data_IF_803649497704
#
_entry.id   IF_803649497704
#
_cell.length_a   1.000
_cell.length_b   1.000
_cell.length_c   1.000
_cell.angle_alpha   90.00
_cell.angle_beta   90.00
_cell.angle_gamma   90.00
#
_symmetry.space_group_name_H-M   'P 1'
#
loop_
_entity.id
_entity.type
_entity.pdbx_description
1 polymer ?
#
# COMPACT_ATOMS: atom_id res chain seq x y z
N UNK A 1 16.88 -0.08 -18.45
CA UNK A 1 16.00 0.47 -17.32
C UNK A 1 16.81 -0.77 -16.10
N UNK A 2 17.78 -0.45 -15.35
CA UNK A 2 18.16 -1.68 -14.53
C UNK A 2 17.48 -2.09 -13.98
N UNK A 3 17.69 -3.34 -14.05
CA UNK A 3 16.96 -4.38 -13.16
C UNK A 3 16.66 -4.03 -11.58
N UNK A 4 15.50 -4.23 -10.84
CA UNK A 4 15.52 -4.27 -9.34
C UNK A 4 16.57 -5.06 -8.62
N UNK A 5 17.78 -5.31 -8.50
CA UNK A 5 18.72 -6.33 -7.73
C UNK A 5 18.35 -6.55 -6.76
N UNK A 6 17.33 -6.95 -6.69
CA UNK A 6 16.72 -7.51 -4.89
C UNK A 6 17.03 -8.49 -4.47
N UNK A 7 18.30 -9.03 -5.28
CA UNK A 7 18.77 -10.11 -5.21
C UNK A 7 20.30 -10.12 -4.09
N UNK A 8 20.53 -8.58 -3.71
CA UNK A 8 21.14 -9.06 -2.45
C UNK A 8 20.35 -9.15 -1.60
N UNK A 9 20.13 -10.60 -1.53
CA UNK A 9 19.85 -11.40 -0.34
C UNK A 9 19.54 -11.05 1.01
N UNK A 10 18.67 -9.85 0.78
CA UNK A 10 17.79 -9.88 2.32
C UNK A 10 16.39 -10.35 1.81
N UNK A 11 16.28 -11.93 1.68
CA UNK A 11 14.85 -12.22 2.57
C UNK A 11 14.42 -11.06 3.40
N UNK A 12 13.22 -10.91 3.43
CA UNK A 12 11.83 -11.62 2.84
C UNK A 12 11.54 -10.91 1.58
N UNK A 13 12.11 -9.97 0.52
CA UNK A 13 11.58 -9.09 -0.68
C UNK A 13 12.04 -9.84 -1.50
N UNK A 14 10.89 -9.67 -2.57
CA UNK A 14 11.46 -10.68 -3.50
C UNK A 14 10.63 -9.60 -4.68
N UNK A 15 11.09 -9.30 -6.09
CA UNK A 15 10.32 -8.19 -7.05
C UNK A 15 9.63 -9.10 -8.23
N UNK A 16 8.62 -8.75 -8.45
CA UNK A 16 7.67 -9.52 -9.21
C UNK A 16 7.81 -8.91 -10.83
N UNK A 17 8.14 -7.92 -10.89
CA UNK A 17 8.20 -6.69 -12.39
C UNK A 17 9.39 -7.92 -13.51
N UNK A 18 8.61 -7.96 -14.42
CA UNK A 18 9.24 -8.62 -15.44
C UNK A 18 8.98 -8.05 -16.75
N UNK A 19 9.88 -8.15 -17.78
CA UNK A 19 8.63 -8.15 -18.99
C UNK A 19 7.44 -8.71 -19.44
N UNK A 20 7.60 -9.78 -18.73
CA UNK A 20 5.58 -10.64 -19.48
C UNK A 20 5.01 -10.21 -17.99
N UNK A 21 5.58 -9.55 -17.12
CA UNK A 21 4.62 -8.78 -16.15
C UNK A 21 5.23 -7.70 -15.33
N UNK A 22 4.58 -6.31 -16.22
CA UNK A 22 4.92 -4.81 -16.31
C UNK A 22 4.24 -4.30 -15.38
N UNK A 23 2.96 -4.95 -15.01
CA UNK A 23 1.72 -3.55 -14.35
C UNK A 23 1.33 -4.66 -13.52
N UNK A 24 0.85 -4.46 -12.30
CA UNK A 24 -0.07 -4.78 -11.17
C UNK A 24 -0.94 -5.92 -11.46
N UNK A 25 -1.49 -6.13 -12.49
CA UNK A 25 -2.84 -6.87 -12.24
C UNK A 25 -2.00 -8.54 -13.20
N UNK A 26 -0.73 -8.03 -13.61
CA UNK A 26 0.03 -9.66 -14.10
C UNK A 26 1.30 -9.77 -12.84
N UNK A 27 1.33 -8.91 -12.16
CA UNK A 27 2.10 -9.26 -10.80
C UNK A 27 1.87 -9.93 -9.74
N UNK A 28 0.52 -9.75 -9.67
CA UNK A 28 -0.38 -9.64 -8.19
C UNK A 28 -0.67 -10.86 -8.43
N UNK A 29 -0.79 -12.11 -9.20
CA UNK A 29 -1.65 -13.32 -9.29
C UNK A 29 -0.18 -14.16 -9.03
N UNK A 30 1.49 -13.72 -9.59
CA UNK A 30 2.84 -14.06 -9.39
C UNK A 30 3.05 -13.72 -7.78
N UNK A 31 2.69 -12.97 -7.56
CA UNK A 31 3.28 -12.64 -5.88
C UNK A 31 1.95 -13.53 -4.87
N UNK A 32 0.85 -13.74 -4.93
CA UNK A 32 0.12 -14.82 -4.45
C UNK A 32 0.56 -16.09 -4.89
N UNK A 33 0.71 -16.63 -6.16
CA UNK A 33 1.27 -17.86 -6.50
C UNK A 33 2.85 -18.14 -5.79
N UNK A 34 3.53 -17.29 -5.53
CA UNK A 34 4.85 -17.71 -4.46
C UNK A 34 4.47 -17.53 -2.72
N UNK A 35 3.29 -17.89 -2.52
CA UNK A 35 3.17 -17.63 -1.12
C UNK A 35 3.75 -16.41 -0.65
N UNK A 36 3.78 -15.56 -0.86
CA UNK A 36 4.44 -14.37 -0.47
C UNK A 36 2.71 -13.06 -0.16
N UNK A 37 3.00 -11.88 0.59
CA UNK A 37 2.05 -10.64 0.83
C UNK A 37 2.51 -9.80 -0.37
N UNK A 38 2.34 -8.89 -0.67
CA UNK A 38 2.25 -7.54 -1.38
C UNK A 38 2.10 -6.55 -0.39
N UNK A 39 3.89 -6.54 -0.54
CA UNK A 39 4.63 -5.22 0.26
C UNK A 39 3.39 -4.05 0.49
N UNK A 40 3.29 -4.01 1.82
CA UNK A 40 2.28 -2.41 2.26
C UNK A 40 3.42 -1.17 2.52
N UNK A 41 2.72 -0.06 2.64
CA UNK A 41 3.38 1.45 2.73
C UNK A 41 3.93 1.24 4.18
N UNK A 42 3.67 0.63 4.96
CA UNK A 42 4.07 0.61 6.11
C UNK A 42 5.69 -0.48 6.02
N UNK A 43 5.63 -1.86 5.10
CA UNK A 43 6.30 -2.34 5.05
C UNK A 43 7.37 -1.69 4.38
N UNK A 44 7.19 -0.62 3.43
CA UNK A 44 8.14 0.06 2.18
C UNK A 44 8.69 1.13 3.18
N UNK A 45 7.73 1.89 4.30
CA UNK A 45 8.50 3.10 5.67
C UNK A 45 9.33 1.99 6.22
N UNK A 46 9.20 1.01 6.73
CA UNK A 46 10.62 0.09 7.55
C UNK A 46 11.99 -0.21 6.74
N UNK A 47 11.59 -0.30 5.16
CA UNK A 47 12.71 -1.06 4.31
C UNK A 47 13.75 -0.09 4.12
N UNK A 48 12.96 1.44 2.90
CA UNK A 48 13.74 1.86 2.75
C UNK A 48 14.34 3.16 3.66
N UNK A 49 14.71 3.04 4.61
CA UNK A 49 15.74 3.83 5.59
C UNK A 49 16.82 3.13 5.77
N UNK A 50 16.48 1.59 5.79
CA UNK A 50 17.07 1.11 6.11
C UNK A 50 17.60 -0.01 5.26
N UNK A 51 17.94 0.55 3.96
CA UNK A 51 18.19 -0.30 2.64
C UNK A 51 19.72 0.46 2.54
N UNK A 52 20.45 -0.83 2.46
CA UNK A 52 22.22 -0.66 2.54
C UNK A 52 22.72 -0.11 1.07
N UNK A 53 23.56 -0.88 0.57
CA UNK A 53 24.27 0.03 -0.12
C UNK A 53 23.52 0.22 -1.77
N UNK A 54 22.78 -0.96 -2.13
CA UNK A 54 22.21 -1.52 -2.93
C UNK A 54 20.85 -0.22 -2.73
N UNK A 55 20.83 0.16 -2.58
CA UNK A 55 20.05 1.35 -1.81
C UNK A 55 19.47 2.34 -3.04
N UNK A 56 20.28 2.64 -4.19
CA UNK A 56 19.31 2.95 -5.03
C UNK A 56 18.12 2.43 -5.38
N UNK A 57 18.27 1.16 -5.44
CA UNK A 57 17.51 0.16 -5.46
C UNK A 57 15.98 0.20 -5.37
N UNK A 58 15.79 0.81 -3.69
CA UNK A 58 14.92 0.75 -2.11
C UNK A 58 14.19 2.65 -2.40
N UNK A 59 15.28 3.22 -2.74
CA UNK A 59 15.02 5.11 -2.80
C UNK A 59 14.85 5.76 -3.91
N UNK A 60 15.47 5.04 -5.05
CA UNK A 60 15.33 5.94 -6.39
C UNK A 60 14.01 4.75 -7.03
N UNK A 61 13.49 4.21 -6.57
CA UNK A 61 12.45 3.39 -7.41
C UNK A 61 10.92 3.80 -6.71
N UNK A 62 9.99 3.61 -7.05
CA UNK A 62 8.59 3.45 -7.04
C UNK A 62 7.86 2.15 -6.77
N UNK A 63 7.25 2.05 -5.88
CA UNK A 63 5.97 1.09 -5.51
C UNK A 63 4.50 0.94 -5.47
N UNK A 64 4.26 -0.33 -6.55
CA UNK A 64 2.79 -0.17 -5.77
C UNK A 64 3.17 -1.13 -4.76
N UNK A 65 1.66 -0.80 -4.00
CA UNK A 65 1.28 -1.81 -2.54
C UNK A 65 0.42 -2.78 -2.58
N UNK A 66 0.25 -3.71 -1.45
CA UNK A 66 -1.15 -4.55 -1.40
C UNK A 66 -2.07 -3.33 -0.54
N UNK A 67 -1.55 -2.31 -0.37
CA UNK A 67 -2.78 -1.53 0.28
C UNK A 67 -3.33 -0.81 -0.38
N UNK A 68 -4.96 -0.17 -0.12
CA UNK A 68 -5.62 0.25 -1.35
C UNK A 68 -6.68 1.79 -0.90
N UNK A 69 -6.77 2.24 -2.06
CA UNK A 69 -7.61 3.52 -1.90
C UNK A 69 -8.98 3.08 -2.55
N UNK A 70 -10.03 3.27 -1.60
CA UNK A 70 -11.49 3.03 -2.23
C UNK A 70 -12.14 4.46 -2.29
N UNK A 71 -12.24 4.58 -3.38
CA UNK A 71 -13.49 5.76 -3.89
C UNK A 71 -15.17 5.72 -3.71
N UNK A 72 -16.01 6.39 -3.26
CA UNK A 72 -17.16 6.33 -3.35
C UNK A 72 -17.49 6.89 -4.87
N UNK A 73 -18.82 6.55 -5.05
CA UNK A 73 -19.28 7.25 -6.33
C UNK A 73 -19.37 8.56 -5.76
N UNK A 74 -18.83 9.55 -7.15
CA UNK A 74 -18.59 10.91 -6.83
C UNK A 74 -17.28 11.66 -6.36
N UNK A 75 -16.23 10.31 -5.77
CA UNK A 75 -15.17 10.78 -5.38
C UNK A 75 -14.63 11.86 -4.18
N UNK A 76 -15.97 12.17 -3.63
CA UNK A 76 -15.75 12.83 -2.56
C UNK A 76 -15.39 12.74 -1.41
N UNK A 77 -15.33 11.11 -1.48
CA UNK A 77 -14.89 10.30 -0.01
C UNK A 77 -14.46 9.06 -0.42
N UNK A 78 -12.92 8.72 0.81
CA UNK A 78 -12.01 7.97 0.18
C UNK A 78 -11.82 6.86 1.31
N UNK A 79 -11.30 5.67 1.16
CA UNK A 79 -10.91 4.33 2.55
C UNK A 79 -9.56 4.33 2.33
N UNK A 80 -8.65 4.55 2.73
CA UNK A 80 -7.25 3.81 3.35
C UNK A 80 -7.97 2.40 3.73
N UNK A 81 -7.53 1.28 2.60
CA UNK A 81 -7.61 0.10 2.85
C UNK A 81 -6.62 -0.85 3.07
N UNK A 82 -5.96 -0.70 3.92
CA UNK A 82 -4.68 -1.95 4.63
C UNK A 82 -4.87 -3.35 4.10
N UNK A 83 -3.95 -3.60 3.03
CA UNK A 83 -3.94 -5.22 3.15
C UNK A 83 -4.93 -5.81 2.08
N UNK A 84 -5.38 -4.77 1.52
CA UNK A 84 -6.94 -5.07 0.60
C UNK A 84 -6.80 -6.47 0.15
N UNK A 85 -7.85 -7.41 0.69
CA UNK A 85 -8.13 -8.61 0.23
C UNK A 85 -8.76 -8.88 -1.32
N UNK A 86 -9.33 -7.66 -2.02
CA UNK A 86 -9.76 -7.26 -3.24
C UNK A 86 -8.32 -6.92 -4.31
N UNK A 87 -7.91 -6.14 -3.77
CA UNK A 87 -6.45 -6.11 -4.65
C UNK A 87 -5.90 -7.54 -4.80
N UNK A 88 -6.01 -8.59 -4.03
CA UNK A 88 -5.51 -9.73 -4.05
C UNK A 88 -5.54 -10.79 -5.00
N UNK A 89 -7.01 -10.96 -5.26
CA UNK A 89 -8.00 -10.89 -6.41
C UNK A 89 -7.53 -10.44 -7.59
N UNK A 90 -7.03 -9.29 -7.87
CA UNK A 90 -6.89 -8.92 -9.20
C UNK A 90 -5.95 -9.77 -10.41
N UNK A 91 -6.57 -9.59 -11.25
CA UNK A 91 -5.50 -10.36 -12.53
C UNK A 91 -5.58 -9.62 -14.18
N UNK A 92 -5.35 -10.09 -14.82
CA UNK A 92 -4.98 -9.71 -16.54
C UNK A 92 -6.81 -9.66 -16.72
N UNK A 93 -7.63 -10.54 -16.46
CA UNK A 93 -8.98 -10.61 -16.99
C UNK A 93 -9.91 -9.52 -15.67
N UNK A 94 -9.59 -8.51 -15.11
CA UNK A 94 -10.16 -8.34 -14.19
C UNK A 94 -10.88 -6.75 -14.58
N UNK A 95 -11.71 -6.75 -14.54
CA UNK A 95 -12.98 -5.55 -14.97
C UNK A 95 -11.68 -4.25 -13.99
N UNK A 96 -11.87 -2.99 -15.27
CA UNK A 96 -11.89 -1.85 -14.50
C UNK A 96 -12.17 -0.74 -15.51
N UNK A 97 -12.47 0.30 -14.35
CA UNK A 97 -13.14 1.48 -15.15
C UNK A 97 -11.91 2.86 -14.85
N UNK A 98 -11.59 3.23 -15.83
CA UNK A 98 -10.34 4.66 -15.82
C UNK A 98 -9.11 3.54 -14.71
N UNK A 99 -8.66 2.71 -15.15
CA UNK A 99 -7.90 2.01 -14.57
C UNK A 99 -7.77 1.42 -13.28
N UNK A 100 -9.14 1.53 -12.87
CA UNK A 100 -9.25 1.41 -11.08
C UNK A 100 -10.13 -0.04 -11.29
N UNK A 101 -10.05 -0.78 -9.75
CA UNK A 101 -10.66 -1.53 -10.19
C UNK A 101 -12.00 -1.33 -9.58
N UNK A 102 -13.46 -1.52 -10.28
CA UNK A 102 -14.62 -1.71 -10.18
C UNK A 102 -15.41 -2.07 -8.72
N UNK A 103 -15.73 -1.86 -7.90
CA UNK A 103 -16.97 -1.95 -6.57
C UNK A 103 -17.97 -2.35 -7.16
N UNK A 104 -18.35 -3.49 -6.52
CA UNK A 104 -19.86 -3.41 -6.83
C UNK A 104 -20.38 -2.69 -6.28
N UNK A 105 -21.86 -2.46 -6.39
CA UNK A 105 -22.88 -1.48 -5.06
C UNK A 105 -22.96 -2.48 -3.57
N UNK A 106 -22.76 -1.34 -3.14
CA UNK A 106 -23.02 -1.35 -1.31
C UNK A 106 -21.29 -2.01 -0.93
N UNK A 107 -20.19 -2.61 -2.00
CA UNK A 107 -18.75 -2.91 -1.24
C UNK A 107 -18.41 -1.83 -0.86
N UNK A 108 -18.29 -0.50 -1.19
CA UNK A 108 -17.55 0.80 -0.67
C UNK A 108 -17.73 0.41 1.20
N UNK A 109 -19.16 0.71 1.19
CA UNK A 109 -19.28 0.62 2.45
C UNK A 109 -19.17 -0.55 3.61
N UNK A 110 -19.10 -1.54 3.16
CA UNK A 110 -18.63 -2.46 3.68
C UNK A 110 -17.24 -2.85 4.10
N UNK A 111 -16.45 -2.02 3.11
CA UNK A 111 -14.97 -2.44 2.89
C UNK A 111 -14.42 -1.70 4.78
N UNK A 112 -13.57 -2.79 4.85
CA UNK A 112 -12.79 -2.17 6.06
C UNK A 112 -11.36 -1.37 5.96
N UNK A 113 -11.27 -0.07 6.73
CA UNK A 113 -10.87 1.00 6.51
C UNK A 113 -10.65 2.18 6.99
N UNK A 114 -10.00 3.37 7.28
CA UNK A 114 -10.37 4.85 7.73
C UNK A 114 -10.79 5.38 6.38
N UNK A 115 -12.08 6.05 6.74
CA UNK A 115 -12.53 7.13 5.84
C UNK A 115 -12.04 8.17 6.18
N UNK A 116 -11.97 8.89 4.80
CA UNK A 116 -11.43 10.64 4.92
C UNK A 116 -12.23 11.10 4.20
N UNK A 117 -12.86 12.40 4.35
CA UNK A 117 -13.34 13.37 3.02
C UNK A 117 -11.95 14.28 2.12
N UNK A 118 -12.48 14.03 1.29
CA UNK A 118 -11.13 15.74 0.61
C UNK A 118 -11.42 16.42 0.83
N UNK A 119 -12.69 17.02 1.61
CA UNK A 119 -12.66 18.27 2.53
C UNK A 119 -12.27 18.82 3.52
N UNK A 120 -11.72 17.69 4.41
CA UNK A 120 -11.46 17.77 5.52
C UNK A 120 -10.31 17.83 5.31
N UNK A 121 -9.29 17.11 4.65
CA UNK A 121 -7.79 17.27 4.22
C UNK A 121 -7.47 18.48 2.62
N UNK A 122 -8.26 18.99 2.33
CA UNK A 122 -8.22 19.41 0.95
C UNK A 122 -6.73 20.40 1.19
N UNK A 123 -6.46 21.39 2.35
CA UNK A 123 -5.22 22.00 2.38
C UNK A 123 -3.73 20.97 2.10
N UNK A 124 -3.85 19.74 2.69
CA UNK A 124 -2.93 18.80 2.22
C UNK A 124 -2.88 17.80 1.35
N UNK A 125 -3.86 18.62 0.28
CA UNK A 125 -3.67 17.26 -1.34
C UNK A 125 -2.97 18.26 -1.94
N UNK A 126 -2.35 17.40 -3.52
CA UNK A 126 -1.66 18.03 -4.37
C UNK A 126 -0.82 18.88 -4.11
N UNK A 127 0.38 18.71 -2.89
CA UNK A 127 1.07 19.72 -3.22
C UNK A 127 2.37 19.08 -1.79
N UNK A 128 3.46 19.30 -1.93
CA UNK A 128 4.82 18.85 -0.95
C UNK A 128 4.11 19.30 -0.16
N UNK A 129 4.48 18.60 1.32
CA UNK A 129 4.03 19.05 2.52
C UNK A 129 5.54 18.88 3.22
N UNK A 130 5.61 19.56 4.36
CA UNK A 130 6.80 20.09 5.11
C UNK A 130 6.66 18.50 5.97
N UNK A 131 7.87 18.25 6.87
CA UNK A 131 8.55 17.24 7.33
C UNK A 131 7.13 16.94 8.56
N UNK A 132 6.57 18.38 9.37
CA UNK A 132 5.58 18.37 9.71
C UNK A 132 4.30 18.05 9.90
N UNK A 133 4.08 18.69 8.67
CA UNK A 133 2.75 18.23 7.96
C UNK A 133 2.54 16.85 7.72
N UNK A 134 4.02 16.09 7.33
CA UNK A 134 3.70 14.91 6.99
C UNK A 134 3.53 13.65 8.16
N UNK A 135 4.12 14.41 9.86
CA UNK A 135 4.14 13.55 11.22
C UNK A 135 2.43 14.00 11.33
N UNK A 136 2.15 15.18 11.37
CA UNK A 136 0.63 15.11 11.68
C UNK A 136 -0.33 14.72 10.59
N UNK A 137 -0.18 14.56 9.20
CA UNK A 137 -1.08 13.95 8.15
C UNK A 137 -2.00 12.99 8.57
N UNK A 138 -3.47 12.90 8.58
CA UNK A 138 -4.32 11.42 8.81
C UNK A 138 -3.64 10.03 8.18
N UNK A 139 -3.81 11.02 6.94
CA UNK A 139 -3.93 9.10 5.66
C UNK A 139 -1.90 8.88 6.08
N UNK A 140 -1.34 9.66 6.15
CA UNK A 140 0.03 9.09 6.40
C UNK A 140 0.07 8.28 7.40
N UNK A 141 -0.71 8.89 8.89
CA UNK A 141 -0.69 7.79 9.71
C UNK A 141 -0.85 6.78 9.76
N UNK A 142 -2.52 6.76 8.96
CA UNK A 142 -2.83 5.42 8.66
C UNK A 142 -2.33 4.63 7.92
N UNK A 143 -1.19 4.54 6.74
CA UNK A 143 -0.73 3.92 6.25
C UNK A 143 0.61 3.29 6.57
N UNK A 144 1.29 4.42 7.65
CA UNK A 144 2.15 4.13 8.48
C UNK A 144 1.52 2.88 9.63
N UNK A 145 0.69 2.89 9.82
CA UNK A 145 0.22 1.93 11.18
C UNK A 145 0.77 2.11 12.19
N UNK A 146 1.97 3.21 12.42
CA UNK A 146 2.62 3.79 13.97
C UNK A 146 3.05 4.96 13.86
N UNK A 147 3.09 6.05 14.75
CA UNK A 147 3.14 7.21 14.72
C UNK A 147 5.02 7.08 14.59
N UNK A 148 6.08 6.45 15.46
CA UNK A 148 7.32 6.21 15.68
C UNK A 148 7.60 5.79 14.15
N UNK A 149 7.30 4.55 13.18
CA UNK A 149 7.57 4.32 12.24
C UNK A 149 7.32 5.70 11.25
N UNK A 150 6.19 6.50 11.10
CA UNK A 150 5.98 7.56 10.08
C UNK A 150 7.43 8.73 10.50
N UNK A 151 7.52 8.89 11.98
CA UNK A 151 8.39 10.10 12.24
C UNK A 151 9.77 9.54 11.96
N UNK A 152 9.97 8.10 12.20
CA UNK A 152 11.37 7.85 12.21
C UNK A 152 11.76 7.77 10.30
N UNK A 153 10.38 7.81 9.22
CA UNK A 153 10.96 7.28 7.73
C UNK A 153 10.74 8.78 7.47
N UNK A 154 9.90 9.66 7.90
CA UNK A 154 9.89 10.84 7.24
C UNK A 154 11.13 11.78 7.78
N UNK A 155 11.96 11.82 8.84
CA UNK A 155 12.91 12.24 9.52
C UNK A 155 13.99 12.11 8.18
N UNK A 156 13.97 10.63 8.12
CA UNK A 156 14.91 9.60 7.49
C UNK A 156 14.98 10.40 6.36
N UNK A 157 14.15 10.21 5.48
CA UNK A 157 13.61 10.69 3.87
C UNK A 157 14.05 11.70 3.58
N UNK A 158 13.50 12.70 4.63
CA UNK A 158 13.31 14.15 4.32
C UNK A 158 15.47 15.24 4.58
N UNK A 159 15.99 14.15 5.13
CA UNK A 159 17.36 14.45 5.38
C UNK A 159 18.31 13.86 4.23
N UNK A 160 17.99 12.58 3.24
CA UNK A 160 18.04 12.55 2.03
C UNK A 160 17.30 13.62 1.02
N UNK A 161 16.50 13.63 0.86
CA UNK A 161 15.98 14.14 -0.33
C UNK A 161 16.70 15.69 -0.28
N UNK A 162 17.17 16.34 1.35
CA UNK A 162 17.11 17.51 1.22
C UNK A 162 18.82 17.35 0.61
N UNK A 163 19.55 16.29 0.99
CA UNK A 163 20.82 16.19 0.30
C UNK A 163 21.11 16.18 -0.35
N UNK A 164 20.46 15.29 -1.22
CA UNK A 164 20.32 14.34 -2.81
C UNK A 164 19.90 15.76 -3.84
N UNK A 165 18.92 16.01 -3.70
CA UNK A 165 18.28 16.91 -4.29
C UNK A 165 17.63 18.37 -4.01
N UNK A 166 17.91 18.76 -3.11
CA UNK A 166 17.43 19.98 -2.23
C UNK A 166 16.34 20.18 -2.01
N UNK A 167 15.47 19.12 -1.71
CA UNK A 167 13.98 19.34 -1.77
C UNK A 167 13.63 19.35 -0.37
N UNK A 168 13.29 20.60 0.39
CA UNK A 168 12.55 20.70 2.00
C UNK A 168 11.30 20.53 2.01
N UNK A 169 10.40 20.13 0.82
CA UNK A 169 8.86 19.69 1.05
C UNK A 169 8.94 18.38 -0.27
N UNK A 170 8.17 17.87 0.44
CA UNK A 170 7.90 16.14 0.19
C UNK A 170 7.09 15.50 0.06
N UNK A 171 6.61 14.28 0.03
CA UNK A 171 5.28 13.63 0.70
C UNK A 171 4.12 13.83 0.68
N UNK A 172 3.81 14.42 -0.53
CA UNK A 172 2.67 14.89 -1.13
C UNK A 172 1.45 14.11 -1.23
N UNK A 173 0.09 14.25 -1.35
CA UNK A 173 -1.14 13.27 -1.50
C UNK A 173 -1.33 14.07 -2.77
N UNK A 174 -1.52 12.61 -4.00
CA UNK A 174 -2.31 12.83 -5.22
C UNK A 174 -3.28 11.55 -4.93
N UNK A 175 -4.31 12.29 -5.15
CA UNK A 175 -5.51 11.44 -5.07
C UNK A 175 -6.50 11.59 -6.81
N UNK A 176 -7.33 10.38 -6.62
CA UNK A 176 -8.42 10.17 -7.66
C UNK A 176 -9.74 11.06 -7.50
N UNK A 177 -10.29 11.78 -8.89
CA UNK A 177 -10.56 12.86 -9.19
C UNK A 177 -12.18 12.15 -9.76
N UNK A 178 -13.08 12.43 -9.60
CA UNK A 178 -14.56 12.60 -10.29
C UNK A 178 -14.93 10.82 -11.08
N UNK A 179 -14.31 10.20 -9.82
CA UNK A 179 -15.29 9.11 -10.24
C UNK A 179 -16.55 8.51 -10.08
N UNK A 180 -17.36 8.30 -11.00
CA UNK A 180 -18.50 7.72 -11.67
C UNK A 180 -19.25 6.84 -10.38
N UNK A 181 -18.55 5.50 -10.51
CA UNK A 181 -18.77 4.76 -9.38
C UNK A 181 -17.92 4.37 -8.30
N UNK A 182 -17.88 3.31 -7.96
CA UNK A 182 -17.32 2.91 -6.45
C UNK A 182 -15.81 2.46 -7.03
N UNK A 183 -14.61 2.36 -6.80
CA UNK A 183 -13.59 2.22 -7.41
C UNK A 183 -12.43 1.71 -5.98
N UNK A 184 -11.49 0.25 -6.48
CA UNK A 184 -10.33 1.05 -5.70
C UNK A 184 -9.25 0.81 -6.64
N UNK A 185 -8.00 1.85 -6.11
CA UNK A 185 -6.78 1.50 -6.47
C UNK A 185 -5.80 1.01 -5.64
N UNK A 186 -4.82 0.61 -5.82
CA UNK A 186 -3.30 0.25 -5.14
C UNK A 186 -2.42 1.26 -4.89
N UNK A 187 -2.42 1.72 -3.39
CA UNK A 187 -1.65 2.64 -2.92
C UNK A 187 0.04 2.48 -3.72
N UNK A 188 0.11 3.62 -4.14
CA UNK A 188 1.59 3.90 -5.08
C UNK A 188 2.42 4.78 -3.97
N UNK A 189 3.29 4.67 -3.90
CA UNK A 189 4.61 5.44 -3.28
C UNK A 189 5.77 6.07 -4.26
N UNK A 190 5.97 7.17 -4.88
CA UNK A 190 6.98 7.41 -5.42
C UNK A 190 8.52 7.07 -4.99
N UNK A 191 9.66 7.37 -5.82
CA UNK A 191 11.54 7.10 -5.69
C UNK A 191 11.42 8.63 -4.83
N UNK A 192 12.26 8.57 -4.32
CA UNK A 192 12.75 10.34 -3.37
C UNK A 192 12.96 11.43 -4.46
N UNK A 193 13.32 11.35 -5.73
CA UNK A 193 13.59 12.11 -6.98
C UNK A 193 12.03 12.46 -7.27
N UNK A 194 11.14 11.43 -6.99
CA UNK A 194 9.82 12.25 -7.36
C UNK A 194 9.28 12.72 -5.88
N UNK A 195 10.15 12.84 -5.03
CA UNK A 195 9.28 13.21 -3.64
C UNK A 195 9.09 12.54 -2.27
N UNK A 196 9.15 10.83 -2.59
CA UNK A 196 8.24 9.80 -1.89
C UNK A 196 6.28 9.94 -2.09
N UNK A 197 6.34 10.44 -2.75
CA UNK A 197 4.83 11.35 -2.89
C UNK A 197 4.11 10.12 -2.82
N UNK A 198 2.74 10.31 -2.44
CA UNK A 198 1.88 9.06 -2.18
C UNK A 198 0.64 9.42 -3.11
N UNK A 199 0.37 8.31 -4.45
CA UNK A 199 -0.83 8.01 -5.16
C UNK A 199 -1.73 7.61 -5.33
N UNK A 200 -2.79 7.82 -5.21
CA UNK A 200 -4.04 7.03 -5.09
C UNK A 200 -4.99 7.18 -6.35
N UNK A 201 -4.42 8.22 -7.78
CA UNK A 201 -4.73 7.89 -9.02
C UNK A 201 -4.56 7.22 -10.19
N UNK A 202 -3.27 6.40 -9.57
CA UNK A 202 -2.51 5.49 -10.30
C UNK A 202 -3.06 4.76 -11.21
N UNK A 203 -3.66 4.00 -11.87
CA UNK A 203 -3.83 3.09 -12.57
C UNK A 203 -3.63 1.40 -12.57
N UNK A 204 -4.11 -0.06 -12.30
CA UNK A 204 -3.77 -1.56 -12.00
C UNK A 204 -2.81 -1.16 -13.09
N UNK A 205 -3.27 -0.93 -14.58
CA UNK A 205 -2.58 -1.73 -15.60
C UNK A 205 -1.02 -0.53 -16.03
N UNK A 206 -0.44 0.44 -15.28
CA UNK A 206 0.90 0.90 -15.24
C UNK A 206 1.86 0.31 -15.00
N UNK A 207 2.70 0.46 -15.86
CA UNK A 207 3.86 -0.44 -16.01
C UNK A 207 4.93 0.23 -14.33
N UNK A 208 4.50 -0.33 -13.40
CA UNK A 208 5.44 -0.56 -11.89
C UNK A 208 5.41 -1.55 -11.04
N UNK A 209 6.27 -1.49 -9.81
CA UNK A 209 6.82 -2.71 -9.39
C UNK A 209 5.67 -3.18 -8.14
N UNK A 210 5.49 -4.02 -7.99
CA UNK A 210 4.98 -4.97 -7.10
C UNK A 210 5.66 -5.93 -6.33
N UNK A 211 6.29 -6.05 -4.91
CA UNK A 211 7.26 -6.43 -4.15
C UNK A 211 6.24 -7.70 -3.25
N UNK A 212 6.74 -8.76 -3.45
CA UNK A 212 6.56 -9.45 -2.23
C UNK A 212 7.05 -9.98 -1.32
N UNK A 213 6.31 -10.00 0.20
CA UNK A 213 7.23 -9.96 0.99
C UNK A 213 6.85 -11.48 1.91
N UNK A 214 7.74 -12.07 2.12
CA UNK A 214 7.63 -13.62 2.53
C UNK A 214 7.01 -13.49 3.75
N UNK A 215 5.60 -14.82 4.27
CA UNK A 215 5.33 -14.45 5.36
C UNK A 215 5.52 -14.29 7.05
N UNK A 216 7.24 -14.67 6.55
CA UNK A 216 7.96 -15.01 8.20
C UNK A 216 8.33 -13.97 8.75
N UNK A 217 8.79 -13.26 7.55
CA UNK A 217 9.24 -11.51 8.09
C UNK A 217 8.18 -10.57 8.99
N UNK A 218 6.94 -10.97 8.33
CA UNK A 218 5.82 -9.87 8.69
C UNK A 218 5.38 -10.52 10.50
N UNK A 219 5.92 -12.04 11.06
CA UNK A 219 5.66 -12.89 12.18
C UNK A 219 7.16 -12.76 13.00
N UNK A 220 8.25 -11.93 12.70
CA UNK A 220 9.57 -12.15 13.29
C UNK A 220 8.86 -11.10 14.88
N UNK A 221 9.88 -11.79 15.78
CA UNK A 221 9.74 -10.89 16.93
C UNK A 221 10.48 -9.64 16.96
N UNK A 222 9.44 -8.66 17.48
CA UNK A 222 9.41 -7.45 17.33
C UNK A 222 8.89 -6.41 16.61
N UNK A 223 7.94 -7.07 15.62
CA UNK A 223 6.81 -6.64 15.26
C UNK A 223 5.15 -7.13 15.87
N UNK A 224 4.83 -6.10 16.86
CA UNK A 224 3.69 -6.56 17.34
C UNK A 224 2.32 -5.82 15.95
N UNK A 225 2.36 -7.12 15.05
CA UNK A 225 1.54 -6.94 14.63
C UNK A 225 0.50 -7.64 15.67
N UNK A 226 -0.71 -6.52 15.76
CA UNK A 226 -1.95 -7.43 16.89
C UNK A 226 -3.04 -8.53 15.73
N UNK A 227 -2.68 -9.43 16.00
CA UNK A 227 -3.32 -10.82 15.85
C UNK A 227 -4.67 -10.66 15.71
N UNK A 228 -5.20 -10.33 14.92
CA UNK A 228 -6.79 -10.84 14.82
C UNK A 228 -7.03 -11.35 15.80
N UNK A 229 -7.91 -11.35 16.88
CA UNK A 229 -8.33 -12.67 18.21
C UNK A 229 -8.80 -13.55 17.37
N UNK A 230 -8.94 -14.69 17.79
CA UNK A 230 -9.07 -16.04 17.85
C UNK A 230 -10.75 -15.73 17.75
N UNK A 231 -11.43 -14.66 17.92
CA UNK A 231 -13.04 -14.98 17.96
C UNK A 231 -13.10 -13.62 16.87
N UNK A 232 -12.06 -12.66 16.47
CA UNK A 232 -12.32 -12.23 14.74
C UNK A 232 -11.85 -13.26 13.70
N UNK A 233 -10.94 -14.18 13.81
CA UNK A 233 -10.69 -15.47 12.78
C UNK A 233 -11.79 -16.15 12.84
N UNK A 234 -12.53 -16.35 13.62
CA UNK A 234 -13.73 -17.34 13.60
C UNK A 234 -14.66 -16.61 13.23
N UNK A 235 -15.36 -15.72 13.45
CA UNK A 235 -16.29 -14.53 13.07
C UNK A 235 -16.14 -14.38 11.26
N UNK A 236 -14.91 -13.80 10.87
CA UNK A 236 -14.32 -14.13 9.66
C UNK A 236 -14.58 -15.53 9.05
N UNK A 237 -14.22 -16.17 9.48
CA UNK A 237 -14.71 -17.98 9.17
C UNK A 237 -16.23 -18.20 8.61
N UNK A 238 -16.59 -17.68 10.01
CA UNK A 238 -18.11 -17.87 9.44
C UNK A 238 -18.54 -17.43 8.83
N UNK A 239 -18.72 -16.07 8.53
CA UNK A 239 -18.78 -15.40 7.15
C UNK A 239 -18.73 -15.90 6.11
N UNK A 240 -17.33 -16.48 5.63
CA UNK A 240 -17.03 -16.91 4.39
C UNK A 240 -17.37 -18.75 4.28
N UNK A 241 -17.74 -19.36 5.51
CA UNK A 241 -18.10 -21.22 5.36
C UNK A 241 -19.44 -20.85 4.90
N UNK A 242 -20.43 -20.28 5.32
CA UNK A 242 -21.95 -20.02 4.79
C UNK A 242 -22.59 -21.38 5.80
N UNK A 243 -23.24 -20.91 7.17
CA UNK A 243 -23.71 -21.61 7.75
C UNK A 243 -22.82 -23.49 8.43
N UNK A 244 -21.99 -23.50 8.55
CA UNK A 244 -21.24 -24.27 9.45
C UNK A 244 -20.50 -23.76 11.03
N UNK A 245 -21.46 -23.64 12.14
CA UNK A 245 -20.95 -23.52 13.03
C UNK A 245 -19.49 -23.77 13.60
N UNK A 246 -18.25 -23.52 13.48
CA UNK A 246 -17.11 -24.04 13.69
C UNK A 246 -17.08 -23.74 15.23
N UNK A 247 -17.20 -25.10 16.12
CA UNK A 247 -16.40 -24.74 17.70
C UNK A 247 -15.79 -25.50 17.94
N UNK A 248 -14.86 -23.89 19.07
CA UNK A 248 -13.54 -24.60 19.40
C UNK A 248 -13.53 -25.68 20.32
N UNK A 249 -13.21 -26.90 20.03
CA UNK A 249 -13.24 -27.75 21.39
C UNK A 249 -12.00 -27.66 22.13
N UNK A 250 -12.00 -27.25 23.26
CA UNK A 250 -10.96 -27.08 24.58
C UNK A 250 -10.56 -28.65 24.62
N UNK A 251 -9.09 -29.05 24.04
CA UNK A 251 -8.45 -29.87 24.89
C UNK A 251 -7.26 -29.51 26.12
#
# INVERSE_FOLDING_TARGET
>A
MENLDLNDTIEPYKNFRSDNAKNYLAQMPLVIADNRVPLSVANLMERRPHAGKSVSTWKDNYFDTGDGIAYNAGGSKFKIVLDSQDLRKVNLKTEQKNGALVLEDGIYEQLQGQEFTKEDIKSLLERDLSADEVKAHPVWKALARNDALLTEYTDKMFAEMKTRFTYDKAMGLYLASGEKVPTLRAAYVDGLESRSQFVGRCNLVDGRRLVGVAPEALNAPGKAIERPSLETVLHLANQYLGQGEIELRKR
#
